data_IF_131209846181
#
_entry.id   IF_131209846181
#
_cell.length_a   1.000
_cell.length_b   1.000
_cell.length_c   1.000
_cell.angle_alpha   90.00
_cell.angle_beta   90.00
_cell.angle_gamma   90.00
#
_symmetry.space_group_name_H-M   'P 1'
#
loop_
_entity.id
_entity.type
_entity.pdbx_description
1 polymer ?
#
# COMPACT_ATOMS: atom_id res chain seq x y z
N UNK A 1 -13.45 -7.11 -27.08
CA UNK A 1 -12.79 -5.86 -26.08
C UNK A 1 -12.66 -6.74 -24.77
N UNK A 2 -13.12 -7.75 -23.94
CA UNK A 2 -12.99 -8.56 -22.97
C UNK A 2 -13.01 -10.00 -23.13
N UNK A 3 -12.43 -10.81 -24.16
CA UNK A 3 -12.15 -11.94 -24.59
C UNK A 3 -10.88 -12.35 -23.85
N UNK A 4 -10.18 -11.50 -23.36
CA UNK A 4 -8.82 -12.06 -22.79
C UNK A 4 -9.14 -12.15 -20.86
N UNK A 5 -10.14 -11.85 -21.16
CA UNK A 5 -10.71 -11.97 -19.77
C UNK A 5 -10.75 -13.18 -19.00
N UNK A 6 -10.87 -14.02 -19.62
CA UNK A 6 -10.89 -15.17 -19.60
C UNK A 6 -9.64 -16.00 -18.84
N UNK A 7 -8.67 -15.06 -18.55
CA UNK A 7 -7.65 -15.42 -18.07
C UNK A 7 -7.24 -15.27 -16.64
N UNK A 8 -8.00 -14.13 -16.32
CA UNK A 8 -8.47 -13.59 -14.86
C UNK A 8 -9.24 -15.12 -14.59
N UNK A 9 -10.16 -15.64 -15.52
CA UNK A 9 -11.11 -16.49 -14.53
C UNK A 9 -10.41 -18.19 -14.02
N UNK A 10 -9.36 -18.05 -15.49
CA UNK A 10 -8.29 -19.33 -14.98
C UNK A 10 -7.72 -19.36 -14.16
N UNK A 11 -7.35 -18.54 -13.78
CA UNK A 11 -5.80 -17.68 -12.90
C UNK A 11 -6.64 -18.14 -11.65
N UNK A 12 -8.04 -17.52 -11.47
CA UNK A 12 -9.07 -17.53 -10.15
C UNK A 12 -9.46 -19.28 -9.90
N UNK A 13 -9.65 -19.78 -10.56
CA UNK A 13 -9.78 -21.61 -10.36
C UNK A 13 -8.15 -22.12 -10.14
N UNK A 14 -7.32 -22.01 -10.61
CA UNK A 14 -5.90 -22.27 -10.38
C UNK A 14 -5.56 -21.61 -8.60
N UNK A 15 -6.01 -20.65 -8.89
CA UNK A 15 -5.43 -19.95 -7.33
C UNK A 15 -6.91 -21.18 -6.12
N UNK A 16 -7.80 -20.74 -6.17
CA UNK A 16 -8.96 -21.64 -5.42
C UNK A 16 -8.37 -22.92 -5.44
N UNK A 17 -7.91 -23.64 -6.34
CA UNK A 17 -7.03 -24.90 -6.13
C UNK A 17 -6.19 -25.21 -5.44
N UNK A 18 -5.11 -24.40 -5.60
CA UNK A 18 -4.24 -24.16 -5.03
C UNK A 18 -3.99 -23.77 -2.97
N UNK A 19 -5.21 -23.05 -2.69
CA UNK A 19 -5.35 -22.54 -1.94
C UNK A 19 -5.90 -23.36 -0.98
N UNK A 20 -7.01 -24.89 -1.56
CA UNK A 20 -7.03 -26.54 -1.09
C UNK A 20 -5.94 -27.10 -0.62
N UNK A 21 -4.74 -26.93 -1.15
CA UNK A 21 -3.87 -27.69 -1.05
C UNK A 21 -3.40 -27.92 0.23
N UNK A 22 -3.33 -28.92 1.23
CA UNK A 22 -2.82 -28.77 2.62
C UNK A 22 -1.16 -28.48 2.27
N UNK A 23 -0.15 -28.84 1.23
CA UNK A 23 0.83 -28.15 1.45
C UNK A 23 1.39 -26.82 1.27
N UNK A 24 0.14 -26.06 0.73
CA UNK A 24 -0.08 -24.51 0.77
C UNK A 24 -0.16 -24.05 2.16
N UNK A 25 -1.28 -24.53 2.73
CA UNK A 25 -1.94 -24.35 4.34
C UNK A 25 -0.69 -24.68 5.38
N UNK A 26 0.06 -25.37 4.94
CA UNK A 26 1.24 -25.37 5.82
C UNK A 26 2.30 -24.45 5.68
N UNK A 27 2.48 -23.71 4.46
CA UNK A 27 3.19 -22.51 4.01
C UNK A 27 2.95 -21.36 4.66
N UNK A 28 2.37 -20.53 5.70
CA UNK A 28 1.97 -19.11 6.27
C UNK A 28 2.33 -17.98 5.21
N UNK A 29 3.29 -17.83 4.53
CA UNK A 29 3.61 -16.85 4.30
C UNK A 29 3.20 -17.18 2.22
N UNK A 30 3.04 -18.25 1.64
CA UNK A 30 3.02 -18.72 0.10
C UNK A 30 1.30 -18.87 0.45
N UNK A 31 0.60 -19.21 1.44
CA UNK A 31 -0.82 -19.05 1.42
C UNK A 31 -1.07 -17.31 1.25
N UNK A 32 -0.62 -16.54 2.64
CA UNK A 32 -0.75 -15.09 2.70
C UNK A 32 -0.83 -14.60 1.41
N UNK A 33 0.16 -15.04 0.69
CA UNK A 33 0.20 -14.36 -1.31
C UNK A 33 -0.80 -14.68 -1.76
N UNK A 34 -0.79 -16.12 -1.93
CA UNK A 34 -1.98 -16.23 -2.78
C UNK A 34 -3.44 -16.14 -2.52
N UNK A 35 -3.22 -16.02 -0.82
CA UNK A 35 -5.29 -15.32 -0.88
C UNK A 35 -5.31 -14.01 -1.06
N UNK A 36 -3.96 -13.04 -0.77
CA UNK A 36 -4.17 -11.55 -1.78
C UNK A 36 -4.23 -11.87 -2.89
N UNK A 37 -3.57 -12.28 -3.51
CA UNK A 37 -3.80 -12.61 -5.06
C UNK A 37 -4.96 -12.77 -5.18
N UNK A 38 -6.25 -13.36 -4.51
CA UNK A 38 -6.97 -14.41 -4.90
C UNK A 38 -8.49 -13.31 -4.57
N UNK A 39 -8.23 -12.24 -3.42
CA UNK A 39 -9.23 -11.16 -3.11
C UNK A 39 -8.81 -10.11 -4.42
N UNK A 40 -7.62 -10.18 -4.73
CA UNK A 40 -7.63 -8.84 -5.84
C UNK A 40 -8.30 -9.38 -6.96
N UNK A 41 -8.55 -10.57 -7.38
CA UNK A 41 -8.61 -10.97 -8.62
C UNK A 41 -10.43 -11.31 -8.88
N UNK A 42 -10.87 -11.53 -7.68
CA UNK A 42 -11.99 -11.71 -7.55
C UNK A 42 -13.41 -11.04 -8.13
N UNK A 43 -12.82 -9.53 -7.94
CA UNK A 43 -14.10 -8.71 -8.14
C UNK A 43 -13.98 -8.77 -9.59
N UNK A 44 -12.59 -8.86 -10.56
CA UNK A 44 -12.96 -8.67 -11.93
C UNK A 44 -13.52 -10.31 -12.31
N UNK A 45 -13.38 -11.59 -11.85
CA UNK A 45 -13.93 -12.58 -12.26
C UNK A 45 -15.81 -11.82 -12.08
N UNK A 46 -15.79 -11.98 -10.91
CA UNK A 46 -17.05 -11.66 -10.77
C UNK A 46 -17.77 -10.79 -11.62
N UNK A 47 -17.60 -9.84 -11.58
CA UNK A 47 -18.18 -8.52 -12.50
C UNK A 47 -18.03 -9.27 -14.02
N UNK A 48 -17.24 -9.64 -14.84
CA UNK A 48 -17.07 -10.30 -16.05
C UNK A 48 -17.70 -11.73 -15.91
N UNK A 49 -18.21 -12.36 -14.90
CA UNK A 49 -19.68 -13.18 -14.86
C UNK A 49 -20.87 -12.91 -15.30
N UNK A 50 -20.72 -11.87 -14.67
CA UNK A 50 -22.17 -11.20 -14.22
C UNK A 50 -22.26 -10.06 -16.04
N UNK A 51 -21.41 -9.84 -16.20
CA UNK A 51 -21.59 -8.64 -17.58
C UNK A 51 -21.75 -10.22 -19.00
N UNK A 52 -20.85 -11.23 -18.65
CA UNK A 52 -21.33 -12.41 -19.92
C UNK A 52 -22.91 -13.11 -19.11
N UNK A 53 -23.35 -13.31 -18.42
CA UNK A 53 -24.96 -13.60 -17.80
C UNK A 53 -25.51 -12.64 -18.80
N UNK A 54 -25.33 -11.32 -18.07
CA UNK A 54 -26.37 -10.30 -18.57
C UNK A 54 -26.55 -10.13 -20.25
N UNK A 55 -24.89 -10.46 -20.79
CA UNK A 55 -24.64 -10.49 -22.24
C UNK A 55 -25.47 -11.60 -22.84
N UNK A 56 -25.97 -12.56 -22.23
CA UNK A 56 -26.59 -13.97 -22.77
C UNK A 56 -28.37 -13.49 -22.68
N UNK A 57 -28.28 -13.19 -21.23
CA UNK A 57 -29.59 -12.71 -21.04
C UNK A 57 -30.28 -11.44 -22.26
N UNK A 58 -29.52 -11.03 -22.67
CA UNK A 58 -29.71 -9.94 -23.19
C UNK A 58 -29.97 -10.29 -24.83
N UNK A 59 -29.37 -11.03 -25.19
CA UNK A 59 -29.87 -11.55 -26.36
C UNK A 59 -30.96 -12.66 -26.61
N UNK A 60 -31.10 -13.86 -25.47
CA UNK A 60 -32.24 -14.60 -25.05
C UNK A 60 -33.38 -13.36 -25.43
N UNK A 61 -33.23 -12.33 -24.83
CA UNK A 61 -34.36 -11.64 -24.88
C UNK A 61 -34.60 -10.82 -26.50
N UNK A 62 -33.78 -10.50 -27.04
CA UNK A 62 -33.46 -10.10 -28.32
C UNK A 62 -34.63 -11.35 -29.33
N UNK A 63 -34.18 -12.41 -29.44
CA UNK A 63 -34.43 -13.54 -29.94
C UNK A 63 -35.93 -13.76 -29.94
N UNK A 64 -36.04 -13.51 -27.92
CA UNK A 64 -37.81 -13.96 -27.83
C UNK A 64 -38.65 -12.65 -28.14
N UNK A 65 -38.26 -11.28 -28.53
CA UNK A 65 -38.46 -10.70 -29.42
C UNK A 65 -39.05 -10.65 -30.33
N UNK A 66 -38.03 -11.21 -31.09
CA UNK A 66 -38.14 -11.62 -32.84
C UNK A 66 -38.93 -12.69 -33.08
N UNK A 67 -39.24 -13.42 -32.22
CA UNK A 67 -40.31 -14.88 -32.00
C UNK A 67 -41.31 -14.81 -31.33
N UNK A 68 -41.98 -13.52 -30.56
CA UNK A 68 -42.94 -13.63 -29.80
C UNK A 68 -43.98 -12.97 -30.93
N UNK A 69 -45.39 -14.05 -30.55
CA UNK A 69 -46.01 -13.17 -31.60
C UNK A 69 -47.19 -12.76 -30.95
N UNK A 70 -47.78 -12.23 -29.73
CA UNK A 70 -48.35 -11.84 -29.13
C UNK A 70 -47.70 -10.20 -28.10
N UNK A 71 -48.91 -9.19 -28.24
CA UNK A 71 -48.48 -8.13 -28.12
C UNK A 71 -47.42 -8.40 -26.68
N UNK A 72 -48.12 -8.93 -25.60
CA UNK A 72 -47.78 -8.94 -24.14
C UNK A 72 -46.52 -9.45 -23.90
N UNK A 73 -45.65 -10.23 -24.44
CA UNK A 73 -44.75 -10.90 -24.66
C UNK A 73 -43.39 -10.03 -25.01
N UNK A 74 -43.97 -9.34 -26.53
CA UNK A 74 -43.39 -8.15 -26.96
C UNK A 74 -42.97 -7.42 -25.90
N UNK A 75 -44.06 -6.61 -25.65
CA UNK A 75 -43.53 -5.45 -24.11
C UNK A 75 -43.16 -5.88 -23.14
N UNK A 76 -43.11 -7.08 -22.71
CA UNK A 76 -42.35 -8.05 -21.88
C UNK A 76 -40.67 -8.03 -22.30
N UNK A 77 -40.61 -8.24 -23.41
CA UNK A 77 -38.91 -8.69 -24.40
C UNK A 77 -38.29 -7.10 -24.03
N UNK A 78 -38.61 -6.06 -24.68
CA UNK A 78 -38.60 -4.91 -25.08
C UNK A 78 -37.98 -4.18 -23.50
N UNK A 79 -38.82 -4.73 -22.40
CA UNK A 79 -38.70 -4.25 -21.12
C UNK A 79 -37.57 -4.45 -20.47
N UNK A 80 -36.87 -6.19 -20.69
CA UNK A 80 -36.44 -6.90 -20.48
C UNK A 80 -35.17 -6.55 -21.46
N UNK A 81 -34.75 -5.78 -22.41
CA UNK A 81 -34.28 -5.49 -23.24
C UNK A 81 -33.37 -4.33 -22.79
N UNK A 82 -34.52 -3.62 -22.62
CA UNK A 82 -33.86 -1.93 -22.18
C UNK A 82 -33.22 -2.37 -20.75
N UNK A 83 -33.81 -2.59 -19.55
CA UNK A 83 -33.07 -3.08 -18.42
C UNK A 83 -31.60 -3.91 -18.54
N UNK A 84 -32.15 -4.95 -19.02
CA UNK A 84 -30.07 -6.15 -19.30
C UNK A 84 -29.62 -4.95 -20.17
N UNK A 85 -29.93 -3.95 -20.97
CA UNK A 85 -28.94 -3.10 -21.92
C UNK A 85 -28.14 -1.86 -20.99
N UNK A 86 -28.95 -1.62 -20.09
CA UNK A 86 -28.61 -0.50 -19.27
C UNK A 86 -27.62 -1.14 -17.97
N UNK A 87 -27.81 -2.28 -17.68
CA UNK A 87 -27.40 -3.25 -16.73
C UNK A 87 -25.64 -3.55 -17.40
N UNK A 88 -25.92 -3.85 -18.29
CA UNK A 88 -24.59 -4.80 -19.23
C UNK A 88 -23.68 -3.35 -19.91
N UNK A 89 -24.28 -1.87 -19.61
CA UNK A 89 -23.14 -0.55 -20.02
C UNK A 89 -22.67 -0.50 -18.33
N UNK A 90 -23.65 -0.42 -17.63
CA UNK A 90 -22.66 -0.34 -16.23
C UNK A 90 -21.78 -1.31 -15.71
N UNK A 91 -21.96 -2.83 -16.07
CA UNK A 91 -21.12 -3.36 -16.09
C UNK A 91 -19.48 -3.50 -16.58
N UNK A 92 -19.84 -2.70 -18.02
CA UNK A 92 -18.66 -2.62 -18.67
C UNK A 92 -18.35 -1.25 -18.37
N UNK A 93 -18.45 -0.28 -17.51
CA UNK A 93 -17.55 0.71 -17.01
C UNK A 93 -17.33 -0.07 -15.93
N UNK A 94 -17.61 -0.42 -14.94
CA UNK A 94 -17.26 -1.99 -13.95
C UNK A 94 -15.97 -1.99 -14.25
N UNK A 95 -16.10 -2.91 -15.43
CA UNK A 95 -14.58 -3.43 -15.74
C UNK A 95 -13.96 -2.62 -15.84
N UNK A 96 -13.91 -1.68 -17.04
CA UNK A 96 -13.24 -0.91 -17.50
C UNK A 96 -12.06 -0.84 -15.97
N UNK A 97 -12.97 0.01 -15.19
CA UNK A 97 -12.31 0.76 -13.44
C UNK A 97 -11.56 -0.48 -13.05
N UNK A 98 -11.73 -1.50 -12.90
CA UNK A 98 -11.28 -2.73 -12.22
C UNK A 98 -10.06 -2.90 -13.00
N UNK A 99 -9.86 -3.16 -14.63
CA UNK A 99 -8.78 -3.39 -15.22
C UNK A 99 -7.80 -2.53 -15.38
N UNK A 100 -8.08 -0.93 -14.63
CA UNK A 100 -6.73 0.19 -14.95
C UNK A 100 -5.99 -0.71 -13.56
N UNK A 101 -4.45 -0.41 -13.89
CA UNK A 101 -3.33 -0.94 -13.27
C UNK A 101 -3.14 -0.36 -11.89
N UNK A 102 -3.38 -1.11 -11.13
CA UNK A 102 -3.46 -0.95 -9.73
C UNK A 102 -1.84 -0.16 -9.25
N UNK A 103 -1.93 0.18 -8.33
CA UNK A 103 -0.46 0.54 -7.76
C UNK A 103 -0.04 -0.68 -6.49
N UNK A 104 1.20 -1.15 -6.75
CA UNK A 104 1.44 -2.00 -5.99
C UNK A 104 1.62 -1.60 -4.38
N UNK A 105 1.73 -0.42 -4.61
CA UNK A 105 1.59 -0.15 -3.04
C UNK A 105 0.48 0.21 -2.30
N UNK A 106 -1.16 0.67 -3.21
CA UNK A 106 -2.97 0.27 -2.94
C UNK A 106 -2.99 -0.18 -1.90
N UNK A 107 -3.14 -1.51 -1.29
CA UNK A 107 -2.86 -1.98 -0.45
C UNK A 107 -1.67 -1.84 0.76
N UNK A 108 -1.10 -0.78 0.70
CA UNK A 108 -0.03 -0.79 2.37
C UNK A 108 -0.55 0.33 2.95
N UNK A 109 -0.28 -0.04 4.17
CA UNK A 109 -0.49 1.16 5.93
C UNK A 109 0.32 2.31 4.98
N UNK A 110 0.32 3.31 6.19
CA UNK A 110 1.29 4.75 5.16
C UNK A 110 1.31 5.49 6.40
N UNK A 111 2.70 5.92 6.16
CA UNK A 111 3.45 6.91 7.12
C UNK A 111 3.07 8.00 6.58
N UNK A 112 2.57 9.08 7.22
CA UNK A 112 2.04 10.76 7.29
C UNK A 112 3.63 11.43 8.23
N UNK A 113 4.19 12.31 7.50
CA UNK A 113 5.41 13.12 7.47
C UNK A 113 4.71 14.05 7.35
N UNK A 114 4.42 15.43 8.51
CA UNK A 114 3.96 17.02 8.57
C UNK A 114 5.12 16.99 9.42
N UNK A 115 5.71 18.55 8.49
CA UNK A 115 6.63 19.63 8.91
C UNK A 115 5.79 20.92 8.73
N UNK A 116 6.28 21.61 9.63
CA UNK A 116 5.93 23.39 9.00
C UNK A 116 7.19 23.74 8.35
N UNK A 117 6.46 24.39 7.27
CA UNK A 117 7.24 25.41 6.83
C UNK A 117 7.43 27.08 7.03
N UNK A 118 6.97 27.56 5.40
CA UNK A 118 7.65 29.07 5.95
C UNK A 118 6.08 29.56 6.76
N UNK A 119 6.49 30.67 7.95
CA UNK A 119 5.58 30.92 8.81
C UNK A 119 5.93 30.82 10.17
N UNK A 120 6.94 30.13 10.44
CA UNK A 120 7.61 30.37 12.01
C UNK A 120 6.19 29.53 12.74
N UNK A 121 6.30 29.46 14.07
CA UNK A 121 5.11 29.41 15.02
C UNK A 121 3.82 28.77 14.46
N UNK A 122 3.06 29.77 13.51
CA UNK A 122 2.27 29.43 12.66
C UNK A 122 2.08 28.48 11.86
N UNK A 123 3.12 28.45 11.25
CA UNK A 123 3.47 27.09 10.44
C UNK A 123 3.13 26.10 11.41
N UNK A 124 3.86 25.53 12.77
CA UNK A 124 3.77 24.63 13.78
C UNK A 124 2.33 24.18 13.83
N UNK A 125 1.83 25.51 14.27
CA UNK A 125 0.33 25.58 14.24
C UNK A 125 -0.60 24.90 13.45
N UNK A 126 -0.35 25.14 12.10
CA UNK A 126 -0.81 25.03 10.70
C UNK A 126 -0.48 23.20 10.71
N UNK A 127 0.75 22.97 11.16
CA UNK A 127 1.16 21.57 10.95
C UNK A 127 0.00 20.27 12.06
N UNK A 128 -0.03 21.06 13.06
CA UNK A 128 -0.68 20.27 14.06
C UNK A 128 -2.22 20.25 13.74
N UNK A 129 -2.91 21.33 12.78
CA UNK A 129 -4.36 21.33 12.87
C UNK A 129 -4.48 20.26 11.29
N UNK A 130 -3.48 19.95 10.06
CA UNK A 130 -3.25 18.73 9.87
C UNK A 130 -3.25 17.44 10.18
N UNK A 131 -2.92 17.25 10.84
CA UNK A 131 -2.40 15.85 12.07
C UNK A 131 -3.28 15.77 12.49
N UNK A 132 -4.73 16.80 12.94
CA UNK A 132 -5.55 16.89 13.82
C UNK A 132 -6.54 16.19 12.66
N UNK A 133 -6.66 16.84 11.22
CA UNK A 133 -7.61 16.41 9.82
C UNK A 133 -7.53 15.32 9.76
N UNK A 134 -5.83 14.89 9.47
CA UNK A 134 -5.67 13.51 8.88
C UNK A 134 -6.32 12.27 10.12
N UNK A 135 -6.20 12.82 11.13
CA UNK A 135 -6.11 11.61 12.22
C UNK A 135 -7.46 11.43 12.65
N UNK A 136 -8.47 12.38 12.45
CA UNK A 136 -9.65 12.41 12.83
C UNK A 136 -10.27 11.83 11.33
N UNK A 137 -9.80 11.85 10.30
CA UNK A 137 -10.14 11.44 8.70
C UNK A 137 -10.13 9.53 8.86
N UNK A 138 -9.33 9.11 9.73
CA UNK A 138 -8.46 7.71 9.98
C UNK A 138 -9.69 7.23 10.38
N UNK A 139 -9.76 8.20 11.78
CA UNK A 139 -10.83 7.18 12.79
C UNK A 139 -12.38 7.16 12.14
N UNK A 140 -12.60 8.49 10.97
CA UNK A 140 -13.98 8.53 10.02
C UNK A 140 -13.77 6.89 9.29
N UNK A 141 -12.84 5.90 9.38
CA UNK A 141 -12.50 5.43 8.29
C UNK A 141 -12.30 4.40 8.85
N UNK A 142 -12.29 4.12 10.33
CA UNK A 142 -12.17 2.95 10.97
C UNK A 142 -10.27 2.53 11.01
N UNK A 143 -9.99 3.44 10.37
CA UNK A 143 -8.10 2.66 10.38
C UNK A 143 -7.75 3.38 11.73
N UNK A 144 -6.59 2.65 12.42
CA UNK A 144 -5.95 3.01 13.48
C UNK A 144 -4.87 3.97 13.33
N UNK A 145 -4.22 4.92 14.11
CA UNK A 145 -3.00 5.64 14.02
C UNK A 145 -2.35 5.56 15.22
N UNK A 146 -1.12 5.52 14.86
CA UNK A 146 -0.06 5.99 15.81
C UNK A 146 1.07 6.74 15.27
N UNK A 147 1.44 7.36 16.60
CA UNK A 147 2.68 8.90 16.66
C UNK A 147 3.95 7.90 16.75
N UNK A 148 4.68 8.13 15.74
CA UNK A 148 6.15 7.42 15.37
C UNK A 148 7.66 8.82 15.93
N UNK A 149 6.61 9.64 15.43
CA UNK A 149 8.10 10.76 15.99
C UNK A 149 7.18 12.06 15.91
N UNK A 150 7.02 13.02 16.87
CA UNK A 150 7.06 13.91 17.56
C UNK A 150 8.01 14.93 18.05
N UNK A 151 7.62 16.12 17.59
CA UNK A 151 8.40 17.71 17.91
C UNK A 151 7.70 18.50 17.99
N UNK A 152 7.32 18.75 19.12
CA UNK A 152 6.09 19.72 19.51
C UNK A 152 7.34 21.48 19.71
N UNK A 153 6.16 22.36 19.70
CA UNK A 153 6.80 23.85 19.94
C UNK A 153 6.38 24.34 21.50
N UNK A 154 6.66 25.12 21.94
CA UNK A 154 6.03 25.49 23.35
C UNK A 154 4.84 26.22 23.35
N UNK A 155 4.05 26.61 21.80
CA UNK A 155 2.63 27.16 21.81
C UNK A 155 1.70 25.86 21.51
N UNK A 156 2.23 24.63 21.54
CA UNK A 156 1.09 23.64 21.39
C UNK A 156 1.02 23.59 19.57
N UNK A 157 2.20 23.70 19.02
CA UNK A 157 2.30 23.53 17.61
C UNK A 157 3.20 22.18 16.93
N UNK A 158 2.78 21.56 15.90
CA UNK A 158 3.81 20.76 15.97
C UNK A 158 5.38 21.23 14.38
N UNK A 159 6.17 21.26 15.18
CA UNK A 159 7.50 21.57 13.73
C UNK A 159 7.36 20.33 13.08
N UNK A 160 7.42 18.97 13.64
CA UNK A 160 7.59 17.73 12.97
C UNK A 160 6.52 17.03 13.38
N UNK A 161 6.00 15.96 12.70
CA UNK A 161 4.98 15.01 12.94
C UNK A 161 5.14 13.89 12.28
N UNK A 162 5.54 12.51 12.45
CA UNK A 162 5.52 11.83 11.94
C UNK A 162 4.43 10.44 12.49
N UNK A 163 3.51 9.63 11.57
CA UNK A 163 3.04 8.99 12.40
C UNK A 163 2.31 7.71 11.32
N UNK A 164 2.05 6.82 11.52
CA UNK A 164 1.40 5.72 11.08
C UNK A 164 -0.05 5.67 10.67
N UNK A 165 -0.43 5.41 9.80
CA UNK A 165 -1.87 4.52 9.59
C UNK A 165 -1.93 3.52 9.40
N UNK A 166 -2.63 2.41 9.87
CA UNK A 166 -3.08 0.83 9.74
C UNK A 166 -4.68 0.94 9.11
N UNK A 167 -4.49 0.64 8.01
CA UNK A 167 -5.97 0.42 7.28
C UNK A 167 -5.63 0.22 5.71
N UNK A 168 -6.89 -0.41 5.16
CA UNK A 168 -6.67 -1.19 3.99
C UNK A 168 -7.37 -0.20 3.06
N UNK A 169 -6.29 -0.17 2.05
CA UNK A 169 -6.58 1.11 0.92
C UNK A 169 -5.72 2.43 1.52
N UNK A 170 -5.15 2.76 2.58
CA UNK A 170 -4.84 4.05 3.35
C UNK A 170 -3.77 4.73 2.08
N UNK A 171 -2.94 4.53 1.71
CA UNK A 171 -2.31 4.29 0.56
C UNK A 171 -2.59 5.24 -0.45
N UNK A 172 -3.54 4.03 -1.00
CA UNK A 172 -4.93 4.53 -2.32
C UNK A 172 -5.08 5.68 -2.14
N UNK A 173 -5.80 6.21 -1.13
CA UNK A 173 -6.40 7.10 -0.67
C UNK A 173 -5.74 8.67 -0.36
N UNK A 174 -4.25 8.21 0.22
CA UNK A 174 -3.65 9.79 0.92
C UNK A 174 -2.49 9.55 -0.19
N UNK A 175 -2.30 8.84 -0.62
CA UNK A 175 -0.97 9.04 -2.02
C UNK A 175 -1.02 10.45 -2.95
N UNK A 176 -2.56 11.20 -3.10
CA UNK A 176 -2.49 12.67 -3.44
C UNK A 176 -2.27 13.64 -2.59
N UNK A 177 -2.14 13.33 -1.07
CA UNK A 177 -2.14 14.20 -0.44
C UNK A 177 -0.91 15.00 0.00
N UNK A 178 0.06 14.42 -0.60
CA UNK A 178 1.37 14.44 -0.40
C UNK A 178 2.00 15.83 -1.72
N UNK A 179 2.59 17.20 -0.91
CA UNK A 179 2.98 18.19 -0.97
C UNK A 179 2.97 19.45 -0.38
N UNK A 180 3.14 20.73 -0.75
CA UNK A 180 2.92 21.67 0.21
C UNK A 180 1.66 22.43 0.29
N UNK A 181 1.10 22.20 1.69
CA UNK A 181 0.03 22.94 2.43
C UNK A 181 0.12 24.11 2.49
N UNK A 182 -0.73 25.44 1.83
CA UNK A 182 -0.81 26.60 2.37
C UNK A 182 -2.42 26.84 2.62
N UNK A 183 -2.19 28.03 4.33
CA UNK A 183 -2.66 28.35 4.57
C UNK A 183 -2.61 30.24 5.16
N UNK A 184 -4.25 30.72 4.71
CA UNK A 184 -4.18 32.08 5.28
C UNK A 184 -5.24 33.00 5.93
N UNK A 185 -4.47 33.33 7.03
CA UNK A 185 -5.33 33.67 8.31
C UNK A 185 -4.76 34.47 8.86
N UNK A 186 -5.39 35.02 10.61
CA UNK A 186 -5.16 35.51 11.30
C UNK A 186 -4.04 35.41 12.02
N UNK A 187 -2.65 34.98 12.14
CA UNK A 187 -2.18 34.05 13.64
C UNK A 187 -2.52 34.60 14.37
N UNK A 188 -2.47 33.01 15.58
CA UNK A 188 -2.77 33.84 17.03
C UNK A 188 -1.82 34.50 17.49
N UNK A 189 -0.36 34.78 16.81
CA UNK A 189 0.91 34.96 17.33
C UNK A 189 0.74 36.23 17.02
N UNK A 190 0.03 36.94 16.24
CA UNK A 190 -0.32 38.02 15.60
C UNK A 190 -1.17 39.57 16.17
N UNK A 191 -0.67 40.47 16.89
CA UNK A 191 -1.07 41.39 17.92
C UNK A 191 -1.66 42.21 16.62
N UNK A 192 -1.63 42.70 15.63
CA UNK A 192 -2.23 43.75 14.94
C UNK A 192 -3.63 42.98 14.24
N UNK A 193 -3.91 41.97 13.83
CA UNK A 193 -4.78 41.20 12.79
C UNK A 193 -4.73 41.29 11.40
N UNK A 194 -3.61 41.06 11.46
CA UNK A 194 -3.26 41.01 9.88
C UNK A 194 -3.04 39.23 9.34
N UNK A 195 -3.67 39.52 8.10
CA UNK A 195 -3.40 38.26 7.32
C UNK A 195 -2.44 37.96 7.04
N UNK A 196 -1.39 36.83 7.78
CA UNK A 196 -0.33 36.18 7.31
C UNK A 196 -0.58 34.82 6.32
N UNK A 197 0.36 34.46 5.47
CA UNK A 197 0.51 33.42 4.71
C UNK A 197 1.37 32.31 5.23
N UNK A 198 1.49 31.11 5.33
CA UNK A 198 2.11 30.02 6.44
C UNK A 198 1.83 28.83 4.99
N UNK A 199 2.51 27.98 5.06
CA UNK A 199 2.76 26.57 4.54
C UNK A 199 3.17 25.81 5.65
N UNK A 200 2.57 24.07 5.16
CA UNK A 200 3.81 23.15 6.04
C UNK A 200 3.75 22.08 4.85
N UNK A 201 4.01 21.09 4.51
CA UNK A 201 4.58 20.20 4.07
C UNK A 201 4.03 18.76 4.47
N UNK A 202 3.49 17.59 3.73
CA UNK A 202 2.75 17.04 3.77
C UNK A 202 3.82 15.62 2.98
N UNK A 203 4.36 14.38 3.71
CA UNK A 203 4.88 13.42 2.57
C UNK A 203 4.23 12.37 3.19
N UNK A 204 3.69 11.52 1.88
CA UNK A 204 2.99 10.21 1.84
C UNK A 204 3.74 9.22 1.72
N UNK A 205 4.11 8.54 2.59
CA UNK A 205 4.75 7.25 1.96
C UNK A 205 3.90 5.53 2.70
N UNK A 206 4.20 4.51 1.34
CA UNK A 206 3.84 3.35 1.79
C UNK A 206 4.38 3.01 2.97
N UNK A 207 4.27 2.04 3.76
CA UNK A 207 4.86 1.24 4.75
C UNK A 207 5.65 0.35 4.03
N UNK A 208 7.23 0.15 4.44
CA UNK A 208 8.62 -0.28 3.66
C UNK A 208 8.15 -1.88 4.73
N UNK A 209 8.09 -3.22 3.72
CA UNK A 209 8.42 -4.08 4.01
C UNK A 209 9.40 -4.09 4.84
N UNK A 210 9.77 -4.96 5.99
CA UNK A 210 11.34 -5.32 7.09
C UNK A 210 11.68 -6.06 6.20
N UNK A 211 12.73 -5.95 5.50
CA UNK A 211 13.82 -6.70 4.80
C UNK A 211 14.50 -7.82 5.62
N UNK A 212 14.43 -9.19 5.92
CA UNK A 212 14.70 -10.09 6.55
C UNK A 212 15.93 -10.30 5.79
N UNK A 213 17.25 -10.22 5.91
CA UNK A 213 18.40 -10.56 5.55
C UNK A 213 18.79 -11.41 6.37
N UNK A 214 18.73 -12.43 5.48
CA UNK A 214 19.09 -13.70 5.98
C UNK A 214 21.05 -13.96 4.96
N UNK A 215 21.83 -14.25 6.51
CA UNK A 215 23.09 -14.08 5.55
C UNK A 215 23.17 -15.39 5.67
N UNK A 216 23.55 -15.98 4.31
CA UNK A 216 24.28 -17.28 4.39
C UNK A 216 25.54 -17.29 4.69
N UNK A 217 25.81 -18.06 5.30
CA UNK A 217 27.34 -18.76 5.41
C UNK A 217 28.01 -18.63 4.71
N UNK A 218 27.97 -19.36 3.52
CA UNK A 218 28.69 -19.90 2.24
C UNK A 218 28.96 -18.74 1.52
N UNK A 219 28.47 -17.21 1.45
CA UNK A 219 28.17 -15.94 1.40
C UNK A 219 29.60 -15.30 2.28
N UNK A 220 29.98 -15.88 3.11
CA UNK A 220 31.01 -14.96 3.74
C UNK A 220 32.78 -15.56 4.08
N UNK A 221 33.55 -14.86 3.53
CA UNK A 221 34.70 -15.27 3.68
C UNK A 221 34.93 -14.83 4.68
N UNK A 222 35.52 -15.83 6.16
CA UNK A 222 35.82 -15.59 7.61
C UNK A 222 37.80 -15.54 7.10
N UNK A 223 38.20 -14.80 7.17
CA UNK A 223 39.97 -14.60 7.88
C UNK A 223 39.95 -14.83 9.40
N UNK A 224 40.97 -16.01 9.80
CA UNK A 224 41.68 -15.27 10.98
C UNK A 224 42.78 -14.95 10.76
N UNK A 225 43.36 -14.23 11.67
CA UNK A 225 44.81 -13.01 11.53
C UNK A 225 45.01 -13.26 12.84
N UNK A 226 46.39 -12.14 12.84
CA UNK A 226 47.06 -11.94 14.09
C UNK A 226 46.76 -10.33 14.57
N UNK A 227 46.05 -9.90 15.36
CA UNK A 227 45.77 -8.96 16.23
C UNK A 227 46.96 -7.94 16.07
N UNK A 228 46.72 -6.76 16.00
CA UNK A 228 47.81 -6.07 15.65
C UNK A 228 47.75 -5.06 17.11
N UNK A 229 48.95 -4.68 17.77
CA UNK A 229 48.49 -3.99 19.17
C UNK A 229 49.89 -4.28 20.21
N UNK A 230 49.52 -4.00 21.23
CA UNK A 230 50.28 -4.15 22.62
C UNK A 230 49.34 -4.99 23.47
N UNK A 231 50.12 -6.55 23.46
CA UNK A 231 49.53 -7.67 24.06
C UNK A 231 51.19 -8.70 24.35
N UNK A 232 52.00 -8.14 24.11
CA UNK A 232 53.37 -9.04 24.89
C UNK A 232 53.73 -9.97 23.94
N UNK A 233 54.00 -11.69 24.54
CA UNK A 233 54.41 -12.84 23.26
C UNK A 233 53.04 -13.48 22.71
N UNK A 234 52.08 -12.89 23.66
CA UNK A 234 50.76 -13.71 22.84
C UNK A 234 50.39 -13.78 21.73
N UNK A 235 50.23 -11.82 21.47
CA UNK A 235 50.06 -11.68 20.36
C UNK A 235 50.41 -12.19 18.84
N UNK A 236 51.71 -12.67 19.27
CA UNK A 236 52.80 -12.99 17.88
C UNK A 236 52.42 -14.53 17.90
N UNK A 237 51.63 -15.19 18.63
CA UNK A 237 51.17 -16.77 18.64
C UNK A 237 50.08 -16.95 18.80
N UNK A 238 48.87 -16.43 19.07
CA UNK A 238 47.73 -16.83 18.49
C UNK A 238 46.99 -15.59 17.65
N UNK A 239 45.97 -16.35 16.49
CA UNK A 239 45.10 -15.94 15.58
C UNK A 239 44.01 -15.44 15.96
N UNK A 240 43.88 -14.02 16.52
CA UNK A 240 42.90 -13.65 17.56
C UNK A 240 42.04 -12.43 16.47
N UNK A 241 42.64 -12.43 15.97
CA UNK A 241 41.84 -10.92 15.20
C UNK A 241 40.70 -11.74 13.80
N UNK A 242 39.39 -11.45 13.36
CA UNK A 242 38.79 -11.80 12.48
C UNK A 242 38.41 -10.78 11.65
N UNK A 243 38.36 -11.01 10.30
CA UNK A 243 38.06 -10.38 9.06
C UNK A 243 36.71 -11.42 8.63
N UNK A 244 35.68 -10.58 8.69
CA UNK A 244 34.55 -11.12 7.69
C UNK A 244 34.47 -9.94 6.22
N UNK A 245 34.31 -11.38 5.36
CA UNK A 245 34.11 -10.42 3.64
C UNK A 245 32.36 -11.19 3.42
N UNK A 246 31.84 -10.23 3.01
CA UNK A 246 30.59 -11.12 2.59
C UNK A 246 30.86 -11.11 1.07
N UNK A 247 31.11 -11.98 0.48
CA UNK A 247 31.39 -12.40 -1.07
C UNK A 247 30.73 -11.22 -1.93
N UNK A 248 29.28 -11.17 -1.68
CA UNK A 248 28.21 -10.98 -3.20
C UNK A 248 28.71 -9.42 -3.23
N UNK A 249 28.56 -8.40 -2.01
CA UNK A 249 28.54 -7.22 -1.37
C UNK A 249 29.57 -6.36 -1.10
N UNK A 250 31.08 -7.10 -1.38
CA UNK A 250 32.38 -6.48 -0.68
C UNK A 250 32.36 -6.18 0.34
N UNK A 251 31.84 -6.38 1.01
CA UNK A 251 31.89 -5.59 2.57
C UNK A 251 32.91 -6.41 3.13
N UNK A 252 33.69 -5.62 3.90
CA UNK A 252 34.37 -5.78 4.82
C UNK A 252 34.74 -5.70 6.41
N UNK A 253 34.21 -6.60 7.43
CA UNK A 253 34.44 -5.67 8.64
C UNK A 253 35.17 -6.80 9.33
N UNK A 254 36.01 -5.92 10.21
CA UNK A 254 37.20 -6.50 10.65
C UNK A 254 37.12 -6.23 12.40
N UNK A 255 37.21 -7.13 13.68
CA UNK A 255 37.32 -7.21 14.92
C UNK A 255 38.65 -7.77 15.34
N UNK A 256 39.06 -7.21 16.24
CA UNK A 256 40.20 -7.67 17.32
C UNK A 256 39.99 -6.76 18.51
N UNK A 257 39.13 -6.73 18.94
CA UNK A 257 39.17 -5.87 19.87
C UNK A 257 39.02 -6.24 21.68
N UNK A 258 38.40 -8.13 21.19
CA UNK A 258 37.95 -8.25 23.16
C UNK A 258 39.48 -9.81 22.56
N UNK A 259 40.05 -10.72 23.69
CA UNK A 259 40.39 -11.59 23.94
C UNK A 259 39.60 -12.61 24.33
N UNK A 260 39.68 -13.68 23.32
CA UNK A 260 38.30 -14.92 23.77
C UNK A 260 39.33 -16.21 24.57
#
# INVERSE_FOLDING_TARGET
MFENLQVFESRYEELNLKLYDPATAADRELYARLMKEHKEIEPIVETYRAWRQCGADLSGAKELLEEAADRELKEMAQQEIREKGAELSRLEEELKLLLLPKDPNDGKNVIVEIRGGAGGEEAALFAYNLYRMYTAYAEGKGWKTEIVSLNETELGGFKEVSFLIDGEGAYSRLKYESGVHRVQRVPETEAQGRIHTSTATVAVLPEAEEVDVDIDPKDLQIDTFRSSGAGGQHINKTSSAIRVTHLPTGMVVECQDERS
#
